data_IF_670205199209
#
_entry.id   IF_670205199209
#
_cell.length_a   1.000
_cell.length_b   1.000
_cell.length_c   1.000
_cell.angle_alpha   90.00
_cell.angle_beta   90.00
_cell.angle_gamma   90.00
#
_symmetry.space_group_name_H-M   'P 1'
#
loop_
_entity.id
_entity.type
_entity.pdbx_description
1 polymer ?
#
# COMPACT_ATOMS: atom_id res chain seq x y z
N UNK A 1 15.09 -16.18 97.80
CA UNK A 1 15.85 -14.69 97.31
C UNK A 1 15.88 -14.29 95.53
N UNK A 2 14.56 -14.77 94.82
CA UNK A 2 15.06 -14.10 93.49
C UNK A 2 14.93 -12.60 92.90
N UNK A 3 16.18 -12.65 92.83
CA UNK A 3 16.98 -10.82 92.55
C UNK A 3 16.33 -10.93 90.92
N UNK A 4 15.86 -10.09 90.73
CA UNK A 4 15.19 -8.91 89.25
C UNK A 4 16.35 -8.20 89.46
N UNK A 5 17.17 -8.74 87.54
CA UNK A 5 18.19 -7.84 86.78
C UNK A 5 17.32 -7.52 85.88
N UNK A 6 17.18 -6.31 85.74
CA UNK A 6 16.27 -5.09 85.32
C UNK A 6 17.44 -4.38 84.10
N UNK A 7 16.96 -4.82 82.89
CA UNK A 7 17.65 -4.20 81.32
C UNK A 7 17.41 -3.06 80.84
N UNK A 8 18.18 -2.52 80.76
CA UNK A 8 17.72 -0.84 80.40
C UNK A 8 17.49 -1.06 78.60
N UNK A 9 16.62 -0.95 78.51
CA UNK A 9 16.45 -1.01 76.90
C UNK A 9 16.93 0.78 76.64
N UNK A 10 17.78 0.94 75.70
CA UNK A 10 18.43 1.94 74.73
C UNK A 10 17.30 2.06 73.75
N UNK A 11 16.15 2.47 73.28
CA UNK A 11 15.89 2.82 72.34
C UNK A 11 16.74 4.04 71.78
N UNK A 12 17.58 3.57 70.23
CA UNK A 12 18.02 4.49 69.43
C UNK A 12 17.33 4.64 68.64
N UNK A 13 16.92 6.28 68.65
CA UNK A 13 16.59 6.64 68.01
C UNK A 13 17.13 7.39 66.78
N UNK A 14 17.20 6.76 65.34
CA UNK A 14 17.48 6.88 64.62
C UNK A 14 17.24 8.21 63.75
N UNK A 15 18.01 9.29 63.35
CA UNK A 15 17.20 10.35 62.70
C UNK A 15 16.70 10.09 61.69
N UNK A 16 15.51 10.22 61.50
CA UNK A 16 14.56 10.18 60.22
C UNK A 16 15.25 11.25 58.94
N UNK A 17 16.50 10.43 57.73
CA UNK A 17 16.53 11.72 56.94
C UNK A 17 15.86 11.43 56.59
N UNK A 18 14.78 12.86 56.41
CA UNK A 18 14.04 13.75 55.74
C UNK A 18 15.07 13.69 54.22
N UNK A 19 14.67 12.98 53.26
CA UNK A 19 14.85 13.34 51.46
C UNK A 19 14.42 14.02 51.08
N UNK A 20 15.08 15.13 50.94
CA UNK A 20 14.73 16.79 50.25
C UNK A 20 13.80 16.25 48.76
N UNK A 21 12.80 16.01 48.81
CA UNK A 21 11.77 16.38 47.67
C UNK A 21 12.23 17.45 46.98
N UNK A 22 13.22 17.22 45.81
CA UNK A 22 13.09 18.62 45.01
C UNK A 22 12.06 18.32 44.76
N UNK A 23 11.27 19.98 44.84
CA UNK A 23 9.91 20.66 44.25
C UNK A 23 10.29 21.13 43.10
N UNK A 24 9.46 20.93 41.62
CA UNK A 24 9.79 21.32 40.37
C UNK A 24 9.02 22.42 40.19
N UNK A 25 9.86 23.40 40.16
CA UNK A 25 9.21 25.23 39.69
C UNK A 25 8.67 25.38 38.41
N UNK A 26 6.99 26.18 38.44
CA UNK A 26 6.33 26.63 37.54
C UNK A 26 6.83 26.44 35.83
N UNK A 27 7.99 27.07 36.01
CA UNK A 27 8.89 27.58 35.07
C UNK A 27 9.78 26.27 34.31
N UNK A 28 10.48 25.48 35.13
CA UNK A 28 11.03 24.82 34.89
C UNK A 28 10.24 23.53 33.74
N UNK A 29 9.09 23.20 33.95
CA UNK A 29 7.36 22.48 33.38
C UNK A 29 7.30 23.35 32.16
N UNK A 30 7.16 24.73 32.43
CA UNK A 30 6.95 25.71 31.29
C UNK A 30 7.67 25.40 30.18
N UNK A 31 8.73 25.27 30.72
CA UNK A 31 10.16 25.61 29.38
C UNK A 31 10.56 24.16 28.67
N UNK A 32 10.11 23.20 29.85
CA UNK A 32 10.17 21.75 29.21
C UNK A 32 8.93 21.78 28.01
N UNK A 33 7.76 22.09 28.39
CA UNK A 33 6.71 21.92 27.16
C UNK A 33 7.18 23.06 26.20
N UNK A 34 7.33 23.71 26.54
CA UNK A 34 7.77 24.75 25.15
C UNK A 34 8.81 24.04 24.53
N UNK A 35 9.82 23.44 24.68
CA UNK A 35 10.71 22.98 24.05
C UNK A 35 10.11 21.58 23.24
N UNK A 36 9.57 20.84 23.92
CA UNK A 36 8.53 19.50 23.24
C UNK A 36 7.75 20.66 22.10
N UNK A 37 7.29 21.17 22.22
CA UNK A 37 6.33 21.48 21.28
C UNK A 37 6.75 22.25 20.14
N UNK A 38 8.09 22.92 20.17
CA UNK A 38 8.44 23.16 19.11
C UNK A 38 9.25 22.17 18.49
N UNK A 39 9.79 20.78 19.11
CA UNK A 39 10.25 20.05 18.57
C UNK A 39 9.11 18.89 17.59
N UNK A 40 8.56 18.70 18.45
CA UNK A 40 7.00 18.38 17.72
C UNK A 40 6.54 18.86 16.74
N UNK A 41 6.62 20.86 16.67
CA UNK A 41 6.19 21.50 15.48
C UNK A 41 6.72 20.74 14.33
N UNK A 42 8.55 20.92 14.07
CA UNK A 42 9.06 20.47 13.12
C UNK A 42 9.39 18.99 12.84
N UNK A 43 8.90 18.04 13.46
CA UNK A 43 8.72 16.46 13.66
C UNK A 43 7.67 16.21 12.65
N UNK A 44 6.35 16.30 12.92
CA UNK A 44 5.20 16.01 12.20
C UNK A 44 4.95 15.45 11.07
N UNK A 45 5.51 17.24 10.34
CA UNK A 45 5.61 17.67 8.74
C UNK A 45 5.98 15.98 8.27
N UNK A 46 7.73 15.94 9.03
CA UNK A 46 8.53 14.84 8.47
C UNK A 46 8.35 13.67 8.82
N UNK A 47 7.52 13.22 9.72
CA UNK A 47 6.65 12.12 10.11
C UNK A 47 5.99 11.45 9.40
N UNK A 48 4.80 12.06 8.83
CA UNK A 48 3.64 12.20 7.88
C UNK A 48 4.35 12.15 6.23
N UNK A 49 5.33 12.97 5.82
CA UNK A 49 5.33 12.88 4.88
C UNK A 49 6.69 11.12 4.73
N UNK A 50 7.22 10.89 5.87
CA UNK A 50 7.77 9.49 5.53
C UNK A 50 6.65 8.52 5.60
N UNK A 51 6.54 8.53 6.72
CA UNK A 51 4.43 7.40 7.26
C UNK A 51 4.22 7.32 5.25
N UNK A 52 3.78 8.24 4.75
CA UNK A 52 3.28 8.35 3.44
C UNK A 52 3.51 7.35 2.53
N UNK A 53 5.25 7.47 2.16
CA UNK A 53 6.31 7.32 1.68
C UNK A 53 6.52 5.60 1.26
N UNK A 54 6.37 5.46 3.00
CA UNK A 54 6.45 3.98 3.56
C UNK A 54 5.27 3.26 3.37
N UNK A 55 4.02 3.77 3.32
CA UNK A 55 3.04 3.28 2.87
C UNK A 55 2.57 2.99 1.30
N UNK A 56 3.43 4.07 0.63
CA UNK A 56 3.49 3.64 -0.96
C UNK A 56 4.39 2.89 -0.90
N UNK A 57 5.46 2.45 -0.36
CA UNK A 57 6.57 1.54 -0.53
C UNK A 57 5.62 -0.53 -0.45
N UNK A 58 4.37 0.52 0.67
CA UNK A 58 4.25 -1.09 1.00
C UNK A 58 3.48 -1.46 -0.09
N UNK A 59 2.25 -0.92 -0.63
CA UNK A 59 1.39 -0.82 -1.52
C UNK A 59 2.33 -0.99 -3.21
N UNK A 60 3.11 -0.56 -3.41
CA UNK A 60 3.87 -0.97 -4.61
C UNK A 60 4.54 -2.87 -4.40
N UNK A 61 4.78 -2.90 -3.17
CA UNK A 61 5.57 -4.54 -2.87
C UNK A 61 3.83 -5.37 -2.94
N UNK A 62 3.08 -5.01 -2.49
CA UNK A 62 2.05 -6.12 -3.13
C UNK A 62 1.17 -6.10 -4.39
N UNK A 63 1.37 -4.52 -5.17
CA UNK A 63 1.36 -4.82 -6.92
C UNK A 63 2.22 -5.74 -7.39
N UNK A 64 3.35 -5.45 -6.66
CA UNK A 64 4.58 -7.36 -6.97
C UNK A 64 4.07 -8.27 -7.31
N UNK A 65 3.64 -8.71 -5.70
CA UNK A 65 2.51 -9.97 -5.62
C UNK A 65 1.71 -10.31 -6.31
N UNK A 66 0.89 -9.34 -6.65
CA UNK A 66 -0.39 -9.70 -7.57
C UNK A 66 0.57 -10.07 -8.82
N UNK A 67 0.88 -9.16 -9.46
CA UNK A 67 1.65 -9.05 -10.43
C UNK A 67 2.48 -10.95 -10.70
N UNK A 68 3.04 -11.17 -9.53
CA UNK A 68 4.18 -12.75 -9.42
C UNK A 68 2.69 -13.80 -9.64
N UNK A 69 1.73 -13.47 -9.01
CA UNK A 69 0.50 -14.21 -9.05
C UNK A 69 0.24 -14.59 -10.37
N UNK A 70 -0.03 -13.35 -10.99
CA UNK A 70 -0.76 -13.10 -12.30
C UNK A 70 0.06 -13.70 -13.54
N UNK A 71 1.49 -13.65 -13.06
CA UNK A 71 3.08 -13.82 -14.24
C UNK A 71 2.97 -15.64 -13.92
N UNK A 72 3.05 -16.40 -12.97
CA UNK A 72 2.83 -17.56 -12.82
C UNK A 72 1.46 -18.39 -13.46
N UNK A 73 0.45 -17.61 -13.44
CA UNK A 73 -0.87 -18.15 -13.78
C UNK A 73 -0.52 -18.30 -15.71
N UNK A 74 -0.27 -17.36 -15.83
CA UNK A 74 -0.15 -17.19 -17.61
C UNK A 74 1.20 -17.91 -18.16
N UNK A 75 2.44 -17.81 -17.07
CA UNK A 75 3.22 -19.04 -17.49
C UNK A 75 2.45 -20.62 -17.63
N UNK A 76 2.26 -20.93 -16.27
CA UNK A 76 1.52 -22.40 -16.26
C UNK A 76 0.75 -22.62 -16.92
N UNK A 77 0.17 -21.53 -17.89
CA UNK A 77 -1.21 -21.91 -18.75
C UNK A 77 -0.71 -21.57 -20.20
N UNK A 78 0.51 -21.30 -20.00
CA UNK A 78 1.65 -21.23 -22.02
C UNK A 78 1.92 -22.30 -21.98
N UNK A 79 2.40 -23.11 -20.62
CA UNK A 79 3.50 -24.35 -20.33
C UNK A 79 2.20 -25.72 -20.65
N UNK A 80 0.77 -25.73 -20.49
CA UNK A 80 0.10 -26.48 -20.56
C UNK A 80 -0.86 -26.29 -21.40
N UNK A 81 -1.13 -25.15 -22.03
CA UNK A 81 -2.06 -25.40 -23.11
C UNK A 81 -3.67 -25.02 -22.62
N UNK A 82 -3.28 -24.29 -21.37
CA UNK A 82 -4.66 -24.11 -20.67
C UNK A 82 -5.00 -22.63 -20.64
N UNK A 83 -6.23 -22.04 -21.77
CA UNK A 83 -6.47 -21.01 -21.71
C UNK A 83 -7.39 -20.49 -20.95
N UNK A 84 -7.85 -21.03 -19.71
CA UNK A 84 -8.29 -20.71 -18.46
C UNK A 84 -7.37 -19.97 -17.36
N UNK A 85 -5.73 -20.50 -17.68
CA UNK A 85 -4.80 -19.80 -16.73
C UNK A 85 -3.58 -19.03 -17.88
N UNK A 86 -4.29 -17.81 -17.90
CA UNK A 86 -3.82 -17.04 -19.11
C UNK A 86 -3.45 -15.60 -18.39
N UNK A 87 -2.83 -14.07 -19.47
CA UNK A 87 -2.67 -13.04 -19.02
C UNK A 87 -4.61 -12.08 -18.32
N UNK A 88 -4.46 -11.66 -17.76
CA UNK A 88 -5.78 -11.50 -17.08
C UNK A 88 -6.65 -10.82 -18.69
N UNK A 89 -5.93 -10.60 -19.66
CA UNK A 89 -6.58 -10.11 -21.15
C UNK A 89 -7.27 -11.15 -21.79
N UNK A 90 -6.14 -12.09 -21.77
CA UNK A 90 -6.42 -13.26 -23.12
C UNK A 90 -7.31 -14.76 -21.65
N UNK A 91 -7.73 -14.39 -20.72
CA UNK A 91 -8.36 -15.39 -20.03
C UNK A 91 -9.85 -15.45 -20.92
N UNK A 92 -10.41 -16.65 -20.85
CA UNK A 92 -11.48 -17.08 -21.51
C UNK A 92 -12.40 -17.71 -20.71
N UNK A 93 -13.24 -16.94 -19.78
CA UNK A 93 -13.80 -15.61 -20.13
C UNK A 93 -12.95 -14.35 -19.96
N UNK A 94 -13.23 -13.34 -20.15
CA UNK A 94 -12.46 -12.39 -19.54
C UNK A 94 -12.77 -11.83 -18.14
N UNK A 95 -12.40 -11.70 -17.23
CA UNK A 95 -12.90 -11.42 -16.03
C UNK A 95 -13.93 -10.29 -16.14
N UNK A 96 -15.03 -9.92 -15.61
CA UNK A 96 -15.74 -8.82 -16.08
C UNK A 96 -15.38 -8.02 -14.63
N UNK A 97 -15.22 -8.40 -13.33
CA UNK A 97 -15.02 -7.70 -12.65
C UNK A 97 -13.97 -7.73 -11.76
N UNK A 98 -13.09 -7.32 -10.79
CA UNK A 98 -12.00 -7.10 -10.11
C UNK A 98 -12.20 -8.53 -9.23
N UNK A 99 -13.48 -9.22 -8.70
CA UNK A 99 -14.28 -10.13 -7.90
C UNK A 99 -13.33 -11.48 -8.55
N UNK A 100 -14.19 -11.47 -9.54
CA UNK A 100 -13.62 -12.55 -11.04
C UNK A 100 -12.70 -12.73 -10.80
N UNK A 101 -11.49 -11.59 -11.48
CA UNK A 101 -10.27 -11.64 -11.50
C UNK A 101 -9.84 -12.37 -9.97
N UNK A 102 -10.06 -11.84 -8.54
CA UNK A 102 -9.75 -12.06 -8.23
C UNK A 102 -9.72 -13.74 -7.38
N UNK A 103 -11.19 -14.26 -7.60
CA UNK A 103 -11.38 -15.17 -7.84
C UNK A 103 -10.36 -16.68 -8.61
N UNK A 104 -10.38 -16.06 -10.06
CA UNK A 104 -9.94 -16.78 -11.00
C UNK A 104 -8.42 -17.12 -10.23
N UNK A 105 -7.32 -16.11 -9.81
CA UNK A 105 -6.16 -16.47 -9.06
C UNK A 105 -6.05 -17.54 -7.81
N UNK A 106 -7.40 -17.13 -7.10
CA UNK A 106 -7.53 -17.88 -5.73
C UNK A 106 -7.87 -19.21 -5.65
N UNK A 107 -8.86 -19.34 -7.19
CA UNK A 107 -9.34 -20.70 -7.39
C UNK A 107 -8.57 -21.92 -8.09
N UNK A 108 -7.52 -21.03 -8.61
CA UNK A 108 -6.28 -21.44 -9.54
C UNK A 108 -4.93 -21.96 -8.14
N UNK A 109 -5.05 -21.06 -7.31
CA UNK A 109 -4.00 -21.31 -6.19
C UNK A 109 -3.21 -20.80 -5.88
N UNK A 110 -3.13 -19.39 -6.92
CA UNK A 110 -1.99 -18.71 -6.88
C UNK A 110 -1.84 -17.62 -5.94
N UNK A 111 -2.96 -17.41 -5.38
CA UNK A 111 -3.13 -16.40 -4.14
C UNK A 111 -4.21 -17.22 -3.06
N UNK A 112 -3.77 -17.22 -2.05
CA UNK A 112 -5.16 -17.09 -1.01
C UNK A 112 -6.06 -16.28 -0.44
N UNK A 113 -7.36 -16.68 -0.35
CA UNK A 113 -8.22 -15.59 -0.23
C UNK A 113 -7.98 -14.39 0.63
N UNK A 114 -7.60 -14.23 2.28
CA UNK A 114 -6.99 -13.37 3.02
C UNK A 114 -5.90 -12.51 2.17
N UNK A 115 -4.89 -13.02 1.55
CA UNK A 115 -3.67 -12.66 0.33
C UNK A 115 -4.24 -11.62 -0.46
N UNK A 116 -5.35 -12.06 -0.93
CA UNK A 116 -6.13 -11.20 -2.39
C UNK A 116 -6.29 -10.02 -1.96
N UNK A 117 -7.29 -10.21 -0.52
CA UNK A 117 -7.95 -8.82 -0.25
C UNK A 117 -6.55 -7.87 0.46
N UNK A 118 -5.79 -8.23 1.17
CA UNK A 118 -4.55 -7.64 1.49
C UNK A 118 -3.95 -6.98 0.51
N UNK A 119 -3.25 -7.68 -0.74
CA UNK A 119 -2.52 -7.24 -1.42
C UNK A 119 -3.97 -6.15 -2.34
N UNK A 120 -4.41 -5.73 -2.53
CA UNK A 120 -5.82 -4.91 -3.12
C UNK A 120 -6.20 -3.51 -1.84
N UNK A 121 -5.54 -3.90 -0.73
CA UNK A 121 -5.56 -2.84 0.36
C UNK A 121 -4.64 -1.94 0.82
N UNK A 122 -4.67 -0.86 0.99
CA UNK A 122 -3.69 0.04 1.12
C UNK A 122 -4.01 1.29 2.75
N UNK A 123 -3.38 2.06 3.25
CA UNK A 123 -3.83 3.28 4.11
C UNK A 123 -4.90 4.33 3.54
N UNK A 124 -5.98 4.30 3.50
CA UNK A 124 -7.33 4.93 3.05
C UNK A 124 -7.85 4.27 1.95
N UNK A 125 -7.57 3.08 1.65
CA UNK A 125 -8.53 1.76 0.70
C UNK A 125 -8.21 0.76 0.90
N UNK A 126 -9.36 0.29 1.85
CA UNK A 126 -9.34 -1.12 2.43
C UNK A 126 -10.05 -2.26 1.67
N UNK A 127 -10.08 -3.43 1.16
CA UNK A 127 -10.36 -4.27 0.48
C UNK A 127 -11.20 -5.44 1.57
N UNK A 128 -12.40 -5.75 1.98
CA UNK A 128 -13.09 -6.15 2.52
C UNK A 128 -13.55 -7.48 1.46
N UNK A 129 -13.72 -8.82 1.97
CA UNK A 129 -14.41 -9.88 1.06
C UNK A 129 -14.74 -10.73 1.94
N UNK A 130 -15.91 -11.78 1.89
CA UNK A 130 -16.46 -12.50 2.16
C UNK A 130 -15.54 -14.08 1.53
N UNK A 131 -15.65 -14.94 2.47
CA UNK A 131 -14.30 -15.83 1.68
C UNK A 131 -15.87 -17.04 2.20
N UNK A 132 -15.76 -17.90 1.16
CA UNK A 132 -16.53 -19.02 1.22
C UNK A 132 -16.44 -20.51 0.55
N UNK A 133 -17.11 -21.42 0.47
CA UNK A 133 -16.64 -22.78 -0.32
C UNK A 133 -15.59 -23.68 -0.04
N UNK A 134 -15.51 -24.64 -0.26
CA UNK A 134 -14.83 -25.92 -0.31
C UNK A 134 -14.05 -25.67 -1.79
N UNK A 135 -12.63 -25.75 -2.47
CA UNK A 135 -12.10 -25.01 -1.73
C UNK A 135 -12.53 -23.65 -1.79
N UNK A 136 -11.80 -23.25 -0.35
CA UNK A 136 -12.04 -21.73 0.02
C UNK A 136 -11.74 -20.54 -1.28
N UNK A 137 -12.69 -20.10 -1.31
CA UNK A 137 -12.99 -18.59 -2.56
C UNK A 137 -13.04 -17.50 -2.15
N UNK A 138 -13.06 -16.29 -2.85
CA UNK A 138 -13.93 -15.11 -2.48
C UNK A 138 -15.62 -15.32 -2.84
N UNK A 139 -16.05 -14.78 -2.34
CA UNK A 139 -17.71 -14.61 -2.43
C UNK A 139 -18.30 -13.32 -2.62
N UNK A 140 -17.85 -12.66 -2.25
CA UNK A 140 -17.68 -11.23 -2.28
C UNK A 140 -16.78 -10.01 -1.86
N UNK A 141 -17.07 -8.58 -2.48
CA UNK A 141 -16.23 -7.58 -1.62
C UNK A 141 -17.04 -6.33 -1.13
N UNK A 142 -16.32 -5.47 -0.54
CA UNK A 142 -16.88 -4.45 0.54
C UNK A 142 -15.98 -3.57 0.18
N UNK A 143 -15.81 -2.32 0.79
CA UNK A 143 -15.16 -1.53 0.84
C UNK A 143 -14.20 -1.00 -0.28
N UNK A 144 -13.31 -0.50 -0.79
CA UNK A 144 -12.41 0.02 -1.92
C UNK A 144 -10.78 -0.62 -1.95
N UNK A 145 -11.03 -1.14 -2.84
CA UNK A 145 -9.72 -1.43 -3.50
C UNK A 145 -8.52 -0.56 -3.68
N UNK A 146 -7.18 -0.74 -3.17
CA UNK A 146 -6.12 0.36 -3.96
C UNK A 146 -5.66 0.21 -4.79
N UNK A 147 -5.49 -0.58 -5.53
CA UNK A 147 -5.14 -0.83 -6.76
C UNK A 147 -6.24 -1.05 -8.10
N UNK A 148 -5.87 -0.85 -9.13
CA UNK A 148 -6.38 -0.82 -10.72
C UNK A 148 -6.02 -1.80 -11.36
N UNK A 149 -6.00 -2.99 -11.54
CA UNK A 149 -5.40 -3.81 -12.49
C UNK A 149 -6.36 -3.52 -14.18
N UNK A 150 -5.10 -3.71 -14.84
CA UNK A 150 -5.70 -3.74 -16.33
C UNK A 150 -5.96 -5.00 -17.11
N UNK A 151 -6.78 -4.94 -18.10
CA UNK A 151 -6.76 -6.01 -19.01
C UNK A 151 -5.28 -6.55 -19.99
N UNK A 152 -3.80 -6.77 -19.06
CA UNK A 152 -3.22 -6.92 -19.61
C UNK A 152 -2.83 -8.10 -20.78
N UNK A 153 -2.43 -8.34 -21.80
CA UNK A 153 -2.47 -9.83 -22.81
C UNK A 153 -0.96 -9.89 -23.09
N UNK A 154 -0.99 -10.98 -23.37
CA UNK A 154 0.34 -12.00 -23.40
C UNK A 154 1.59 -11.07 -25.19
N UNK A 155 0.25 -10.24 -25.29
CA UNK A 155 1.15 -9.79 -26.62
C UNK A 155 1.59 -8.49 -26.71
N UNK A 156 0.91 -7.78 -25.38
CA UNK A 156 1.57 -6.61 -25.00
C UNK A 156 3.08 -6.64 -24.48
N UNK A 157 4.19 -5.07 -25.10
CA UNK A 157 5.53 -5.14 -24.12
C UNK A 157 5.23 -5.13 -22.84
N UNK A 158 6.50 -5.42 -22.67
CA UNK A 158 7.30 -5.56 -20.89
C UNK A 158 6.33 -3.94 -20.14
N UNK A 159 6.84 -3.25 -20.96
CA UNK A 159 6.37 -2.09 -20.47
C UNK A 159 4.67 -1.51 -20.07
N UNK A 160 3.92 -2.43 -20.50
CA UNK A 160 2.28 -2.51 -20.58
C UNK A 160 2.15 -2.01 -19.27
N UNK A 161 1.24 -1.01 -18.48
CA UNK A 161 0.83 -1.27 -17.30
C UNK A 161 -0.01 -2.40 -16.73
N UNK A 162 0.59 -2.77 -15.98
CA UNK A 162 -0.37 -4.13 -15.26
C UNK A 162 -1.21 -3.54 -13.90
N UNK A 163 -0.82 -2.92 -13.17
CA UNK A 163 -1.84 -2.47 -12.09
C UNK A 163 -1.06 -0.93 -12.15
N UNK A 164 -2.20 -0.34 -11.32
CA UNK A 164 -2.21 0.98 -10.65
C UNK A 164 -2.61 1.75 -9.35
N UNK A 165 -1.93 2.40 -8.83
CA UNK A 165 -2.92 2.95 -7.19
C UNK A 165 -4.36 3.37 -7.88
N UNK A 166 -5.33 3.18 -7.18
CA UNK A 166 -6.87 3.97 -7.75
C UNK A 166 -6.87 5.04 -7.81
N UNK A 167 -6.15 5.66 -7.07
CA UNK A 167 -6.07 7.55 -7.22
C UNK A 167 -5.25 8.38 -8.60
N UNK A 168 -4.82 6.81 -9.10
CA UNK A 168 -4.46 7.95 -10.80
C UNK A 168 -5.00 7.25 -11.55
N UNK A 169 -5.55 8.08 -12.58
CA UNK A 169 -6.10 7.71 -13.88
C UNK A 169 -4.87 8.52 -14.90
N UNK A 170 -4.02 7.44 -16.18
CA UNK A 170 -3.67 7.39 -16.96
C UNK A 170 -3.42 8.53 -17.61
N UNK A 171 -2.19 9.19 -17.57
CA UNK A 171 -2.15 11.17 -17.94
C UNK A 171 -3.12 12.01 -17.71
N UNK A 172 -3.50 11.88 -16.11
CA UNK A 172 -4.50 13.02 -15.87
C UNK A 172 -3.48 13.30 -14.13
N UNK A 173 -3.58 14.62 -13.95
CA UNK A 173 -3.75 15.15 -12.85
C UNK A 173 -3.54 14.54 -11.64
N UNK A 174 -2.89 14.01 -10.61
CA UNK A 174 -3.53 13.72 -9.23
C UNK A 174 -4.40 14.41 -8.16
N UNK A 175 -5.71 14.37 -8.30
CA UNK A 175 -6.96 14.79 -7.09
C UNK A 175 -6.17 14.67 -5.57
N UNK A 176 -6.54 15.54 -4.80
CA UNK A 176 -6.33 15.25 -3.35
C UNK A 176 -7.84 14.38 -3.06
N UNK A 177 -8.62 14.63 -3.24
CA UNK A 177 -9.58 13.54 -3.20
C UNK A 177 -9.48 11.81 -3.21
N UNK A 178 -8.91 11.71 -4.28
CA UNK A 178 -8.79 10.64 -4.49
C UNK A 178 -7.71 9.65 -3.85
N UNK A 179 -8.27 8.56 -3.32
CA UNK A 179 -7.46 7.59 -2.10
C UNK A 179 -6.72 6.84 -3.48
N UNK A 180 -6.02 5.96 -2.62
CA UNK A 180 -5.31 6.19 -1.21
C UNK A 180 -4.55 7.08 -1.28
N UNK A 181 -3.85 7.84 -1.57
CA UNK A 181 -3.16 8.52 -1.55
C UNK A 181 -2.72 10.06 -2.21
N UNK A 182 -4.30 10.76 -2.54
CA UNK A 182 -4.03 12.25 -3.07
C UNK A 182 -3.28 12.40 -4.01
N UNK A 183 -2.96 13.75 -3.39
CA UNK A 183 -1.61 14.37 -4.86
C UNK A 183 -0.55 13.87 -4.60
N UNK A 184 0.16 13.20 -3.15
CA UNK A 184 0.92 12.59 -2.59
C UNK A 184 1.81 11.46 -3.60
N UNK A 185 1.34 11.19 -4.72
CA UNK A 185 2.18 10.15 -5.54
C UNK A 185 1.17 8.82 -5.80
N UNK A 186 1.74 8.20 -6.83
CA UNK A 186 1.12 6.98 -7.49
C UNK A 186 1.68 6.05 -7.61
N UNK A 187 1.45 4.90 -7.71
CA UNK A 187 2.22 3.28 -8.07
C UNK A 187 2.04 2.93 -9.24
N UNK A 188 3.21 2.57 -9.85
CA UNK A 188 3.10 1.77 -11.67
C UNK A 188 3.44 0.21 -11.13
N UNK A 189 2.82 -0.82 -11.41
CA UNK A 189 3.36 -1.95 -11.99
C UNK A 189 3.70 -2.44 -13.20
N UNK A 190 4.11 -2.55 -14.03
CA UNK A 190 4.11 -3.11 -15.48
C UNK A 190 4.47 -4.66 -15.37
N UNK A 191 3.82 -5.18 -16.94
CA UNK A 191 4.11 -6.54 -16.91
C UNK A 191 5.29 -7.14 -17.31
N UNK A 192 5.92 -6.22 -17.28
CA UNK A 192 7.71 -6.83 -16.97
C UNK A 192 8.32 -7.15 -15.58
N UNK A 193 7.30 -6.78 -15.01
CA UNK A 193 7.30 -7.11 -13.17
C UNK A 193 8.30 -5.94 -12.20
N UNK A 194 8.43 -4.69 -13.34
CA UNK A 194 8.78 -3.42 -12.58
C UNK A 194 7.60 -3.01 -11.92
N UNK A 195 8.44 -2.47 -10.61
CA UNK A 195 7.39 -1.31 -9.92
C UNK A 195 8.00 -0.31 -9.74
N UNK A 196 7.25 0.53 -9.51
CA UNK A 196 7.91 2.10 -8.97
C UNK A 196 7.04 3.29 -8.80
N UNK A 197 7.63 3.91 -7.43
CA UNK A 197 6.69 5.04 -6.75
C UNK A 197 6.79 6.29 -7.83
N UNK A 198 5.95 7.19 -8.00
CA UNK A 198 5.74 8.48 -9.15
C UNK A 198 5.41 9.25 -8.20
N UNK A 199 5.67 10.86 -8.51
CA UNK A 199 5.29 11.84 -7.48
C UNK A 199 4.11 12.87 -8.45
N UNK A 200 3.56 13.35 -7.90
CA UNK A 200 2.28 14.23 -8.54
C UNK A 200 2.65 14.66 -9.70
N UNK A 201 4.28 15.57 -10.07
CA UNK A 201 4.57 16.42 -11.04
C UNK A 201 5.00 15.01 -12.13
N UNK A 202 4.85 13.63 -11.63
CA UNK A 202 4.97 12.71 -13.22
C UNK A 202 3.75 12.08 -13.42
N UNK A 203 2.87 12.73 -13.44
CA UNK A 203 1.36 11.93 -13.45
C UNK A 203 1.00 12.05 -14.95
N UNK A 204 1.72 13.09 -15.74
CA UNK A 204 0.95 13.83 -16.86
C UNK A 204 2.61 14.29 -17.87
N UNK A 205 2.20 13.72 -19.20
CA UNK A 205 3.18 14.23 -20.32
C UNK A 205 3.05 15.78 -20.36
N UNK A 206 4.09 15.84 -20.52
CA UNK A 206 4.04 16.81 -21.18
C UNK A 206 5.12 18.23 -19.96
N UNK A 207 5.65 17.68 -19.01
CA UNK A 207 6.09 18.24 -18.01
C UNK A 207 7.27 18.07 -17.84
N UNK A 208 8.63 18.52 -17.02
CA UNK A 208 9.64 18.78 -16.86
C UNK A 208 9.92 17.11 -16.46
N UNK A 209 9.77 16.08 -15.61
CA UNK A 209 9.97 14.86 -16.04
C UNK A 209 9.75 13.90 -17.04
N UNK A 210 8.42 14.30 -18.10
CA UNK A 210 8.15 13.87 -19.46
C UNK A 210 8.05 14.42 -20.86
N UNK A 211 9.10 15.26 -20.91
CA UNK A 211 8.97 16.17 -21.76
C UNK A 211 8.75 15.58 -23.39
N UNK A 212 8.58 14.21 -23.61
CA UNK A 212 7.85 14.02 -24.74
C UNK A 212 6.77 12.13 -24.44
N UNK A 213 5.93 12.12 -25.43
CA UNK A 213 5.55 11.02 -25.08
C UNK A 213 6.08 9.73 -24.83
N UNK A 214 6.82 9.74 -26.03
CA UNK A 214 7.73 7.96 -25.66
C UNK A 214 8.28 7.96 -23.94
N UNK A 215 9.11 9.40 -23.64
CA UNK A 215 9.50 9.55 -22.07
C UNK A 215 8.69 8.85 -21.54
N UNK A 216 7.26 9.83 -21.15
CA UNK A 216 6.47 9.19 -20.60
C UNK A 216 5.90 7.71 -20.23
N UNK A 217 5.90 7.08 -21.37
CA UNK A 217 5.45 5.94 -21.75
C UNK A 217 6.47 4.85 -21.21
N UNK A 218 7.96 5.18 -21.52
CA UNK A 218 9.11 4.36 -21.06
C UNK A 218 8.94 4.89 -19.62
N UNK A 219 8.74 5.59 -19.00
CA UNK A 219 8.98 6.09 -17.48
C UNK A 219 7.73 5.52 -16.75
N UNK A 220 6.48 6.12 -16.98
CA UNK A 220 5.17 5.76 -16.35
C UNK A 220 4.71 3.98 -17.24
N UNK A 221 4.69 3.95 -18.10
CA UNK A 221 4.11 2.55 -19.07
C UNK A 221 3.17 3.14 -20.10
N UNK A 222 2.89 2.13 -20.69
CA UNK A 222 1.97 2.59 -22.21
C UNK A 222 0.82 1.84 -21.39
N UNK A 223 -0.81 2.08 -21.65
CA UNK A 223 -1.80 1.21 -21.28
C UNK A 223 -1.94 -0.38 -22.46
N UNK A 224 -2.77 -1.11 -21.83
CA UNK A 224 -2.90 -1.84 -22.94
C UNK A 224 -3.66 -2.16 -24.28
N UNK A 225 -2.92 -2.41 -25.24
CA UNK A 225 -2.79 -1.91 -26.79
C UNK A 225 -2.59 -0.53 -27.16
N UNK A 226 -1.78 0.18 -26.48
CA UNK A 226 -1.26 1.32 -27.06
C UNK A 226 -0.15 1.11 -27.93
N UNK A 227 0.22 2.17 -28.45
CA UNK A 227 1.21 1.78 -29.78
C UNK A 227 2.84 3.02 -29.25
N UNK A 228 3.41 3.09 -30.00
CA UNK A 228 4.83 3.28 -29.12
C UNK A 228 4.67 4.97 -29.36
N UNK A 229 4.55 6.32 -28.85
CA UNK A 229 4.29 7.22 -29.16
C UNK A 229 3.23 8.13 -29.65
N UNK A 230 2.24 7.13 -29.11
CA UNK A 230 0.69 7.86 -29.14
C UNK A 230 0.45 7.46 -27.84
N UNK A 231 -0.77 8.29 -27.26
CA UNK A 231 -1.07 8.46 -26.16
C UNK A 231 -2.69 7.83 -26.34
N UNK A 232 -3.03 6.82 -25.35
CA UNK A 232 -4.03 6.06 -25.13
C UNK A 232 -4.70 6.82 -23.82
N UNK A 233 -5.94 6.61 -23.98
CA UNK A 233 -6.99 7.08 -22.89
C UNK A 233 -7.53 5.92 -22.15
N UNK A 234 -7.91 6.30 -21.33
CA UNK A 234 -7.49 5.10 -19.97
C UNK A 234 -9.39 4.46 -20.31
N UNK A 235 -9.56 3.46 -20.44
CA UNK A 235 -10.95 2.84 -21.04
C UNK A 235 -11.46 2.16 -19.84
N UNK A 236 -12.40 2.54 -18.93
CA UNK A 236 -13.02 1.88 -17.83
C UNK A 236 -13.69 0.59 -17.98
N UNK A 237 -13.99 0.21 -19.37
CA UNK A 237 -14.11 -1.17 -19.60
C UNK A 237 -12.53 -2.03 -19.32
N UNK A 238 -11.84 -1.60 -19.80
CA UNK A 238 -10.05 -2.66 -19.76
C UNK A 238 -9.54 -2.08 -18.50
N UNK A 239 -10.35 -2.03 -17.19
CA UNK A 239 -9.90 -1.78 -15.84
C UNK A 239 -10.83 -2.45 -14.75
N UNK A 240 -9.94 -3.25 -14.12
CA UNK A 240 -10.55 -3.74 -12.80
C UNK A 240 -10.56 -3.38 -11.27
N UNK A 241 -11.41 -2.25 -11.30
CA UNK A 241 -11.38 -2.29 -9.97
C UNK A 241 -12.61 -2.32 -9.11
N UNK A 242 -12.37 -1.76 -7.30
CA UNK A 242 -13.38 -2.05 -6.81
C UNK A 242 -13.82 -0.33 -5.99
N UNK A 243 -15.37 -0.11 -5.96
CA UNK A 243 -15.11 1.55 -5.36
C UNK A 243 -14.89 1.91 -4.26
#
# INVERSE_FOLDING_TARGET
MKTKINKPSSVFNLPKQRERVSAFTLIELLVVIAIIAILAALAVPALTSALSKAQMTGTMNNGRQLYLAQFQMANDGSATGDASSAWIGDLNPVPATLLAYLQTLVGKGYLQPGDALRLESASGANLTGTIGGNPPNLTGLGGSSALKVYLVQDANPASTIFAVSKNYTYNTALASVNSPYGTKGFIVTRKGGDASVYKEGQAVEGGVAWPTIQSFQYGVGMLPGDVDGTLGIENPANVRVYP
#
